data_IF_692614186139
#
_entry.id   IF_692614186139
#
_cell.length_a   1.000
_cell.length_b   1.000
_cell.length_c   1.000
_cell.angle_alpha   90.00
_cell.angle_beta   90.00
_cell.angle_gamma   90.00
#
_symmetry.space_group_name_H-M   'P 1'
#
loop_
_entity.id
_entity.type
_entity.pdbx_description
1 polymer ?
#
# COMPACT_ATOMS: atom_id res chain seq x y z
N UNK A 1 -1.57 -7.50 -9.39
CA UNK A 1 -2.68 -5.90 -9.60
C UNK A 1 -1.87 -5.20 -10.38
N UNK A 2 -2.91 -5.04 -11.73
CA UNK A 2 -2.21 -3.80 -13.08
C UNK A 2 -1.94 -2.54 -12.30
N UNK A 3 -0.49 -2.49 -12.83
CA UNK A 3 0.07 -0.71 -12.17
C UNK A 3 -0.92 0.15 -12.68
N UNK A 4 -1.06 0.04 -13.99
CA UNK A 4 -1.38 1.51 -14.60
C UNK A 4 -3.27 1.46 -14.09
N UNK A 5 -4.06 0.47 -13.24
CA UNK A 5 -5.13 0.38 -13.12
C UNK A 5 -4.74 1.23 -11.45
N UNK A 6 -3.38 0.59 -10.96
CA UNK A 6 -3.25 1.01 -9.34
C UNK A 6 -3.16 2.79 -9.24
N UNK A 7 -2.25 2.82 -9.99
CA UNK A 7 -1.78 4.20 -10.70
C UNK A 7 -3.12 5.06 -10.41
N UNK A 8 -4.23 4.72 -11.95
CA UNK A 8 -5.48 5.26 -11.49
C UNK A 8 -6.13 5.65 -10.31
N UNK A 9 -6.18 4.38 -9.25
CA UNK A 9 -6.63 3.98 -8.65
C UNK A 9 -6.46 5.23 -7.29
N UNK A 10 -4.65 5.60 -7.07
CA UNK A 10 -4.33 6.29 -6.74
C UNK A 10 -4.24 7.84 -7.00
N UNK A 11 -4.59 7.76 -7.91
CA UNK A 11 -5.41 9.59 -8.22
C UNK A 11 -7.02 9.53 -7.62
N UNK A 12 -7.53 8.71 -7.60
CA UNK A 12 -8.51 8.97 -6.96
C UNK A 12 -8.98 9.03 -5.67
N UNK A 13 -7.99 8.22 -5.14
CA UNK A 13 -7.69 8.20 -3.52
C UNK A 13 -6.47 6.96 -3.08
N UNK A 14 -6.61 7.14 -1.53
CA UNK A 14 -5.98 5.76 -0.93
C UNK A 14 -6.33 4.67 -1.49
N UNK A 15 -5.41 3.51 -1.63
CA UNK A 15 -4.87 2.41 -2.17
C UNK A 15 -4.82 1.50 -0.88
N UNK A 16 -5.32 0.74 -0.30
CA UNK A 16 -4.88 -0.36 0.61
C UNK A 16 -4.98 -1.76 -0.20
N UNK A 17 -3.61 -2.10 0.92
CA UNK A 17 -2.84 -3.37 -0.39
C UNK A 17 -2.45 -4.42 1.26
N UNK A 18 -2.75 -5.66 0.96
CA UNK A 18 -2.58 -6.44 1.66
C UNK A 18 -1.50 -7.92 1.36
N UNK A 19 -0.63 -8.23 1.59
CA UNK A 19 0.67 -9.08 1.00
C UNK A 19 0.54 -9.79 2.13
N UNK A 20 0.37 -11.24 1.84
CA UNK A 20 0.63 -12.43 3.30
C UNK A 20 2.17 -13.22 2.98
N UNK A 21 2.92 -12.69 1.99
CA UNK A 21 4.13 -13.30 1.71
C UNK A 21 4.95 -12.26 2.66
N UNK A 22 4.53 -10.95 2.27
CA UNK A 22 5.41 -10.11 3.63
C UNK A 22 4.90 -9.66 4.19
N UNK A 23 3.55 -10.40 4.92
CA UNK A 23 3.15 -10.02 6.40
C UNK A 23 2.74 -8.49 6.40
N UNK A 24 2.14 -7.95 5.32
CA UNK A 24 2.57 -6.55 5.56
C UNK A 24 1.13 -5.73 4.62
N UNK A 25 0.80 -4.32 5.42
CA UNK A 25 -0.26 -3.69 4.55
C UNK A 25 0.69 -2.30 4.28
N UNK A 26 0.29 -2.32 3.12
CA UNK A 26 0.38 -1.22 2.68
C UNK A 26 -0.53 0.28 1.92
N UNK A 27 -0.70 0.70 2.43
CA UNK A 27 -1.44 1.96 2.20
C UNK A 27 -0.62 3.19 0.96
N UNK A 28 -0.99 3.25 -0.19
CA UNK A 28 -0.70 4.26 -1.23
C UNK A 28 -1.32 5.17 -1.70
N UNK A 29 -0.95 6.33 -1.19
CA UNK A 29 -1.65 7.51 -1.62
C UNK A 29 -0.87 8.79 -2.68
N UNK A 30 -1.84 9.41 -3.76
CA UNK A 30 -1.16 10.76 -4.00
C UNK A 30 -1.08 11.98 -2.83
N UNK A 31 -0.51 12.61 -2.58
CA UNK A 31 -0.26 13.61 -1.75
C UNK A 31 0.49 14.86 -2.56
N UNK A 32 -0.14 15.62 -3.51
CA UNK A 32 0.24 16.85 -3.95
C UNK A 32 1.43 16.40 -5.24
N UNK A 33 1.00 15.89 -5.84
CA UNK A 33 1.59 15.16 -7.05
C UNK A 33 2.49 13.87 -6.18
N UNK A 34 2.57 14.23 -5.43
CA UNK A 34 3.88 12.76 -4.93
C UNK A 34 3.10 11.52 -4.48
N UNK A 35 3.45 10.63 -4.66
CA UNK A 35 3.19 9.36 -3.97
C UNK A 35 4.03 8.92 -2.90
N UNK A 36 2.82 8.70 -1.93
CA UNK A 36 3.33 9.08 -0.34
C UNK A 36 3.12 6.88 -0.28
N UNK A 37 3.85 6.25 0.96
CA UNK A 37 3.79 4.91 1.26
C UNK A 37 3.55 4.66 2.74
N UNK A 38 2.36 4.23 2.92
CA UNK A 38 2.71 3.77 4.46
C UNK A 38 2.39 2.17 4.71
N UNK A 39 3.67 1.44 5.54
CA UNK A 39 3.90 0.24 6.15
C UNK A 39 3.81 -0.27 6.70
N UNK A 40 2.96 -0.91 7.13
CA UNK A 40 2.75 -1.67 8.23
C UNK A 40 2.50 -3.20 8.64
N UNK A 41 3.86 -3.64 9.23
CA UNK A 41 3.68 -5.22 9.39
C UNK A 41 2.87 -5.39 10.04
N UNK A 42 2.55 -6.50 10.22
CA UNK A 42 1.92 -7.67 11.77
C UNK A 42 2.46 -7.17 12.90
N UNK A 43 1.31 -7.01 13.69
CA UNK A 43 2.30 -6.14 14.97
C UNK A 43 3.08 -5.20 15.45
N UNK A 44 3.55 -4.19 14.34
CA UNK A 44 4.24 -3.30 14.24
C UNK A 44 3.35 -1.64 14.24
N UNK A 45 3.60 -0.67 14.40
CA UNK A 45 3.39 0.68 14.22
C UNK A 45 3.34 0.44 12.57
N UNK A 46 2.37 1.42 11.97
CA UNK A 46 2.77 2.11 10.39
C UNK A 46 3.70 2.91 10.69
N UNK A 47 4.60 2.93 9.37
CA UNK A 47 5.51 3.53 9.11
C UNK A 47 5.83 4.37 7.69
N UNK A 48 6.01 5.79 7.70
CA UNK A 48 5.86 5.92 6.06
C UNK A 48 7.53 5.36 5.44
N UNK A 49 7.69 4.51 4.23
CA UNK A 49 8.41 4.52 3.39
C UNK A 49 8.46 4.92 1.87
N UNK A 50 9.79 5.16 1.44
CA UNK A 50 9.70 5.68 -0.07
C UNK A 50 9.24 4.61 -1.02
N UNK A 51 8.28 5.13 -1.97
CA UNK A 51 7.52 4.26 -3.02
C UNK A 51 8.61 3.36 -3.56
N UNK A 52 9.98 3.85 -3.69
CA UNK A 52 11.17 3.08 -3.88
C UNK A 52 11.84 1.79 -3.29
N UNK A 53 11.06 1.31 -1.92
CA UNK A 53 11.31 0.51 -1.00
C UNK A 53 11.02 -0.82 -1.48
N UNK A 54 12.20 -1.69 -1.98
CA UNK A 54 11.81 -3.03 -2.48
C UNK A 54 10.30 -3.55 -2.10
N UNK A 55 10.03 -3.60 -0.63
CA UNK A 55 8.88 -4.75 -0.36
C UNK A 55 7.70 -3.77 -0.27
N UNK A 56 7.57 -2.83 -0.64
CA UNK A 56 5.79 -1.67 -1.55
C UNK A 56 5.75 -2.01 -3.25
N UNK A 57 7.08 -2.11 -3.85
CA UNK A 57 6.93 -2.84 -5.00
C UNK A 57 6.86 -4.30 -5.00
N UNK A 58 7.16 -5.28 -4.10
CA UNK A 58 6.49 -6.80 -3.97
C UNK A 58 5.17 -6.45 -3.77
N UNK A 59 4.67 -5.88 -2.51
CA UNK A 59 2.84 -5.97 -2.15
C UNK A 59 2.43 -5.01 -3.57
N UNK A 60 2.86 -4.27 -4.26
CA UNK A 60 2.10 -3.91 -5.19
C UNK A 60 1.82 -4.35 -6.18
N UNK A 61 2.62 -5.38 -6.65
CA UNK A 61 2.25 -6.67 -7.95
C UNK A 61 2.07 -7.82 -7.42
N UNK A 62 1.97 -8.32 -6.14
CA UNK A 62 1.58 -9.76 -5.84
C UNK A 62 0.50 -9.67 -4.80
N UNK A 63 0.39 -8.65 -4.08
CA UNK A 63 -0.53 -7.95 -3.30
C UNK A 63 -1.85 -8.00 -3.70
N UNK A 64 -3.09 -7.98 -2.68
CA UNK A 64 -4.34 -8.08 -3.35
C UNK A 64 -5.35 -6.81 -2.24
N UNK A 65 -5.97 -5.78 -3.17
CA UNK A 65 -6.44 -5.14 -2.54
C UNK A 65 -7.81 -5.13 -1.29
N UNK A 66 -7.54 -4.27 -0.10
CA UNK A 66 -8.55 -4.32 0.58
C UNK A 66 -8.75 -3.44 1.06
N UNK A 67 -9.56 -3.59 2.36
CA UNK A 67 -10.24 -2.23 2.35
C UNK A 67 -9.93 -1.05 3.76
N UNK A 68 -10.09 -0.24 3.69
CA UNK A 68 -9.26 0.89 4.75
C UNK A 68 -9.72 0.38 6.13
N UNK A 69 -10.80 -0.69 6.65
CA UNK A 69 -11.51 -1.14 7.58
C UNK A 69 -10.37 -2.46 7.76
N UNK A 70 -10.11 -2.92 6.68
CA UNK A 70 -9.43 -4.16 7.11
C UNK A 70 -8.05 -3.88 7.57
N UNK A 71 -7.32 -2.35 7.15
CA UNK A 71 -6.28 -1.94 7.52
C UNK A 71 -6.34 -1.14 9.16
N UNK A 72 -7.17 -0.92 9.30
CA UNK A 72 -7.37 -0.79 10.60
C UNK A 72 -7.67 -1.49 11.39
N UNK A 73 -8.11 -2.59 10.95
CA UNK A 73 -8.65 -3.82 12.03
C UNK A 73 -7.28 -4.68 12.42
N UNK A 74 -5.78 -4.51 11.75
CA UNK A 74 -4.66 -4.95 11.43
C UNK A 74 -4.15 -4.58 12.82
#
# INVERSE_FOLDING_TARGET
>A
MDILILNKKIELGPVFIYDDIEEAFLKVFNDNGVKRCILKHRGCKPVEVPHSYPTVFNIMLAGVEVTEQEFERF
#
